data_IF_326086733593
#
_entry.id   IF_326086733593
#
_cell.length_a   1.000
_cell.length_b   1.000
_cell.length_c   1.000
_cell.angle_alpha   90.00
_cell.angle_beta   90.00
_cell.angle_gamma   90.00
#
_symmetry.space_group_name_H-M   'P 1'
#
loop_
_entity.id
_entity.type
_entity.pdbx_description
1 polymer ?
#
# COMPACT_ATOMS: atom_id res chain seq x y z
N UNK A 1 -32.71 -44.64 -5.63
CA UNK A 1 -31.37 -44.31 -5.63
C UNK A 1 -30.94 -42.87 -5.59
N UNK A 2 -31.14 -42.15 -6.97
CA UNK A 2 -30.49 -41.32 -7.02
C UNK A 2 -30.86 -39.74 -6.19
N UNK A 3 -32.40 -40.14 -5.81
CA UNK A 3 -32.78 -38.85 -4.94
C UNK A 3 -32.29 -38.37 -3.66
N UNK A 4 -31.60 -39.49 -3.07
CA UNK A 4 -31.87 -39.93 -1.62
C UNK A 4 -30.29 -39.37 -1.63
N UNK A 5 -29.19 -39.90 -2.66
CA UNK A 5 -27.84 -39.32 -2.33
C UNK A 5 -27.52 -37.59 -3.02
N UNK A 6 -28.78 -36.95 -3.79
CA UNK A 6 -28.60 -35.22 -3.90
C UNK A 6 -29.12 -35.00 -2.38
N UNK A 7 -30.34 -35.22 -1.43
CA UNK A 7 -29.99 -34.60 -0.32
C UNK A 7 -29.13 -34.52 0.54
N UNK A 8 -28.67 -35.92 0.63
CA UNK A 8 -26.93 -35.97 1.81
C UNK A 8 -25.73 -35.27 1.04
N UNK A 9 -26.21 -34.95 -0.47
CA UNK A 9 -25.12 -33.93 -0.96
C UNK A 9 -25.11 -32.73 -0.33
N UNK A 10 -26.66 -31.84 -0.03
CA UNK A 10 -26.71 -30.33 -0.15
C UNK A 10 -26.91 -30.75 1.57
N UNK A 11 -26.77 -31.03 2.25
CA UNK A 11 -26.94 -30.83 4.19
C UNK A 11 -25.40 -31.32 4.08
N UNK A 12 -24.20 -31.72 3.37
CA UNK A 12 -22.67 -31.95 4.16
C UNK A 12 -22.61 -30.33 3.01
N UNK A 13 -22.94 -30.04 2.14
CA UNK A 13 -22.13 -28.41 1.68
C UNK A 13 -22.86 -27.58 2.63
N UNK A 14 -24.22 -27.37 3.41
CA UNK A 14 -24.35 -26.45 4.23
C UNK A 14 -23.66 -26.43 5.56
N UNK A 15 -23.42 -27.85 6.15
CA UNK A 15 -22.54 -28.05 7.56
C UNK A 15 -21.06 -27.79 7.03
N UNK A 16 -20.58 -28.21 6.01
CA UNK A 16 -19.15 -27.72 6.10
C UNK A 16 -19.29 -26.14 5.18
N UNK A 17 -20.08 -25.56 4.83
CA UNK A 17 -19.81 -23.98 4.69
C UNK A 17 -20.06 -23.38 6.10
N UNK A 18 -20.72 -23.56 7.05
CA UNK A 18 -21.06 -23.06 7.99
C UNK A 18 -19.79 -23.33 9.16
N UNK A 19 -19.23 -24.59 8.61
CA UNK A 19 -17.69 -24.74 9.35
C UNK A 19 -16.60 -24.01 9.17
N UNK A 20 -16.77 -23.76 7.89
CA UNK A 20 -15.85 -22.97 6.87
C UNK A 20 -15.93 -20.96 7.10
N UNK A 21 -17.15 -20.71 7.51
CA UNK A 21 -17.29 -19.57 8.15
C UNK A 21 -17.21 -19.33 9.48
N UNK A 22 -17.33 -19.83 9.98
CA UNK A 22 -16.85 -19.82 11.73
C UNK A 22 -15.70 -19.37 11.51
N UNK A 23 -14.16 -19.83 11.06
CA UNK A 23 -13.16 -19.86 10.90
C UNK A 23 -12.38 -18.54 10.26
N UNK A 24 -13.24 -17.51 9.68
CA UNK A 24 -12.66 -16.46 9.38
C UNK A 24 -13.77 -15.31 9.93
N UNK A 25 -14.13 -15.69 11.04
CA UNK A 25 -14.92 -14.10 12.01
C UNK A 25 -13.50 -14.16 12.64
N UNK A 26 -12.95 -12.59 11.71
CA UNK A 26 -11.85 -12.07 12.88
C UNK A 26 -12.33 -11.15 13.87
N UNK A 27 -13.49 -11.35 14.17
CA UNK A 27 -13.76 -10.62 15.48
C UNK A 27 -13.29 -11.67 16.96
N UNK A 28 -12.79 -13.23 16.91
CA UNK A 28 -12.78 -13.86 17.24
C UNK A 28 -10.75 -13.64 17.66
N UNK A 29 -9.93 -13.27 16.79
CA UNK A 29 -8.46 -12.91 16.97
C UNK A 29 -8.21 -11.39 17.60
N UNK A 30 -9.01 -11.07 17.28
CA UNK A 30 -9.09 -9.55 18.17
C UNK A 30 -9.30 -9.58 19.84
N UNK A 31 -10.31 -10.52 19.97
CA UNK A 31 -10.41 -10.52 21.34
C UNK A 31 -9.60 -11.78 22.11
N UNK A 32 -8.90 -12.48 21.47
CA UNK A 32 -7.36 -13.42 21.92
C UNK A 32 -6.63 -12.67 21.93
N UNK A 33 -5.99 -11.90 21.43
CA UNK A 33 -5.41 -10.90 21.46
C UNK A 33 -5.30 -10.09 22.60
N UNK A 34 -6.14 -9.59 23.37
CA UNK A 34 -6.12 -8.77 24.11
C UNK A 34 -6.35 -9.89 25.77
N UNK A 35 -6.42 -10.64 25.42
CA UNK A 35 -6.51 -11.76 26.56
C UNK A 35 -5.59 -12.34 26.60
N UNK A 36 -4.66 -12.87 25.35
CA UNK A 36 -3.01 -13.03 26.00
C UNK A 36 -2.28 -12.87 26.06
N UNK A 37 -2.27 -11.49 26.80
CA UNK A 37 -0.99 -10.78 27.38
C UNK A 37 -1.14 -10.70 28.73
N UNK A 38 -1.73 -12.20 29.38
CA UNK A 38 -1.79 -12.00 30.63
C UNK A 38 -1.36 -13.70 31.19
N UNK A 39 -0.98 -14.75 30.00
CA UNK A 39 -0.34 -15.66 30.43
C UNK A 39 0.71 -16.20 29.57
N UNK A 40 2.48 -15.62 29.23
CA UNK A 40 3.42 -16.04 28.80
C UNK A 40 4.40 -15.20 29.35
N UNK A 41 4.28 -15.63 31.03
CA UNK A 41 5.29 -15.16 32.30
C UNK A 41 5.65 -16.59 32.70
N UNK A 42 6.00 -17.71 32.26
CA UNK A 42 6.60 -18.93 32.89
C UNK A 42 7.90 -19.56 31.42
N UNK A 43 8.82 -19.78 31.84
CA UNK A 43 9.80 -20.58 30.56
C UNK A 43 10.38 -19.29 29.80
N UNK A 44 11.76 -18.74 29.74
CA UNK A 44 12.64 -19.00 29.75
C UNK A 44 13.81 -18.40 31.06
N UNK A 45 14.21 -18.93 32.05
CA UNK A 45 15.61 -18.62 32.86
C UNK A 45 16.68 -19.11 32.42
N UNK A 46 17.21 -17.74 31.86
CA UNK A 46 19.38 -18.19 31.70
C UNK A 46 19.25 -16.64 31.94
N UNK A 47 19.97 -16.47 33.54
CA UNK A 47 20.15 -15.86 34.35
C UNK A 47 21.66 -14.80 33.90
N UNK A 48 21.64 -13.50 33.37
CA UNK A 48 22.75 -12.59 34.57
C UNK A 48 22.58 -11.30 33.67
N UNK A 49 21.82 -10.41 34.51
CA UNK A 49 22.05 -8.97 35.07
C UNK A 49 21.92 -7.70 33.16
N UNK A 50 20.94 -7.13 33.94
CA UNK A 50 20.74 -5.99 33.25
C UNK A 50 21.59 -4.87 32.97
N UNK A 51 21.44 -4.34 31.85
CA UNK A 51 21.49 -2.39 31.92
C UNK A 51 20.35 -1.72 31.14
N UNK A 52 20.19 -1.19 31.84
CA UNK A 52 18.50 -0.45 32.08
C UNK A 52 18.62 0.34 30.37
N UNK A 53 17.37 -0.17 30.01
CA UNK A 53 16.61 0.86 28.86
C UNK A 53 15.31 0.42 29.41
N UNK A 54 15.29 2.16 29.88
CA UNK A 54 13.53 2.40 30.39
C UNK A 54 13.09 2.62 28.42
N UNK A 55 11.82 1.79 28.74
CA UNK A 55 10.56 1.87 28.12
C UNK A 55 10.15 3.11 28.25
N UNK A 56 9.98 4.28 27.78
CA UNK A 56 9.41 5.16 27.89
C UNK A 56 7.45 5.16 26.69
N UNK A 57 6.78 4.42 27.90
CA UNK A 57 5.59 4.91 27.25
C UNK A 57 5.26 6.03 27.10
N UNK A 58 5.45 6.90 25.98
CA UNK A 58 4.63 7.95 25.28
C UNK A 58 3.36 7.79 25.00
N UNK A 59 2.49 8.56 25.77
CA UNK A 59 1.19 8.47 25.92
C UNK A 59 1.02 9.77 24.78
N UNK A 60 -0.18 9.18 23.87
CA UNK A 60 -0.27 10.37 22.76
C UNK A 60 -1.13 11.50 23.12
N UNK A 61 -0.67 12.87 23.13
CA UNK A 61 -0.67 14.17 23.85
C UNK A 61 0.20 15.19 24.03
N UNK A 62 0.13 16.06 23.29
CA UNK A 62 0.52 17.03 23.04
C UNK A 62 2.20 16.32 21.85
N UNK A 63 1.94 16.37 20.49
CA UNK A 63 3.22 16.55 19.64
C UNK A 63 3.09 17.99 19.58
N UNK A 64 4.08 18.56 19.37
CA UNK A 64 5.16 20.07 19.15
C UNK A 64 4.63 20.23 18.00
N UNK A 65 4.54 21.68 17.56
CA UNK A 65 4.66 21.58 15.60
C UNK A 65 5.94 21.38 15.16
N UNK A 66 6.10 20.30 14.23
CA UNK A 66 7.60 20.11 13.79
C UNK A 66 8.19 20.83 13.45
N UNK A 67 9.55 21.20 13.68
CA UNK A 67 10.45 22.30 13.65
C UNK A 67 10.91 22.64 11.99
N UNK A 68 10.26 22.14 11.25
CA UNK A 68 10.22 22.31 9.96
C UNK A 68 9.21 22.32 8.72
N UNK A 69 8.49 22.82 9.37
CA UNK A 69 7.36 23.81 8.92
C UNK A 69 7.25 25.15 8.05
N UNK A 70 7.35 24.98 7.31
CA UNK A 70 7.65 26.30 6.18
C UNK A 70 6.31 26.78 6.06
N UNK A 71 6.66 28.51 6.41
CA UNK A 71 5.15 28.92 6.63
C UNK A 71 3.87 28.67 5.43
N UNK A 72 4.61 27.86 4.54
CA UNK A 72 3.84 27.66 3.39
C UNK A 72 3.46 25.97 2.87
N UNK A 73 3.51 25.46 4.39
CA UNK A 73 3.22 24.06 4.10
C UNK A 73 1.86 23.70 4.21
N UNK A 74 0.98 23.35 3.17
CA UNK A 74 -0.11 22.86 3.09
C UNK A 74 -0.41 21.58 3.70
N UNK A 75 0.18 20.87 4.51
CA UNK A 75 -0.01 19.73 4.74
C UNK A 75 -0.62 19.96 6.81
N UNK A 76 -1.30 19.14 6.50
CA UNK A 76 -1.93 18.67 7.93
C UNK A 76 -0.96 18.07 8.80
N UNK A 77 -0.98 17.69 10.29
CA UNK A 77 -0.32 16.71 11.54
C UNK A 77 -0.70 15.06 10.69
N UNK A 78 -1.81 15.04 9.90
CA UNK A 78 -2.05 13.35 9.67
C UNK A 78 -1.36 13.48 8.12
N UNK A 79 -1.24 14.43 7.62
CA UNK A 79 -0.64 13.97 6.13
C UNK A 79 0.86 13.77 6.85
N UNK A 80 1.69 14.60 7.35
CA UNK A 80 2.61 14.17 7.93
C UNK A 80 2.97 13.02 8.42
N UNK A 81 2.38 12.33 9.55
CA UNK A 81 2.44 11.33 10.13
C UNK A 81 2.28 10.55 8.87
N UNK A 82 1.37 10.33 8.03
CA UNK A 82 1.18 9.27 6.94
C UNK A 82 2.17 9.38 6.26
N UNK A 83 3.02 10.59 5.67
CA UNK A 83 4.14 10.23 4.88
C UNK A 83 5.42 10.15 5.81
N UNK A 84 5.71 9.88 6.93
CA UNK A 84 6.48 9.21 7.43
C UNK A 84 6.41 8.12 7.59
N UNK A 85 4.77 7.36 7.71
CA UNK A 85 5.01 5.96 7.62
C UNK A 85 4.90 5.42 6.39
N UNK A 86 4.81 6.28 5.22
CA UNK A 86 4.46 5.54 3.93
C UNK A 86 6.07 5.36 3.80
N UNK A 87 6.87 6.11 4.38
CA UNK A 87 8.20 5.96 3.53
C UNK A 87 9.05 5.24 4.99
N UNK A 88 8.81 5.00 5.94
CA UNK A 88 9.01 3.77 6.76
C UNK A 88 8.62 2.15 6.04
N UNK A 89 7.56 2.62 6.17
CA UNK A 89 6.70 1.05 4.91
C UNK A 89 7.63 1.01 3.59
N UNK A 90 7.67 1.62 2.81
CA UNK A 90 8.47 1.70 1.99
C UNK A 90 9.96 1.29 2.04
N UNK A 91 10.72 2.30 2.83
CA UNK A 91 12.25 1.35 3.28
C UNK A 91 12.13 -0.23 3.57
N UNK A 92 11.24 -0.34 5.19
CA UNK A 92 11.24 -1.73 5.34
C UNK A 92 10.75 -2.63 4.05
N UNK A 93 10.05 -2.45 3.16
CA UNK A 93 9.54 -2.96 1.98
C UNK A 93 10.84 -3.59 1.41
N UNK A 94 11.83 -2.54 0.72
CA UNK A 94 12.68 -2.32 -0.01
C UNK A 94 13.89 -3.58 0.75
N UNK A 95 13.95 -2.77 2.01
CA UNK A 95 14.79 -4.19 3.09
C UNK A 95 14.38 -5.53 2.33
N UNK A 96 13.51 -5.89 3.05
CA UNK A 96 12.54 -7.22 3.14
C UNK A 96 12.90 -7.63 1.56
N UNK A 97 13.03 -7.05 0.88
CA UNK A 97 12.88 -7.82 -0.76
C UNK A 97 14.52 -8.06 -1.09
N UNK A 98 15.31 -7.07 -0.55
CA UNK A 98 16.86 -7.49 -0.33
C UNK A 98 17.24 -8.40 0.12
N UNK A 99 16.66 -8.67 0.95
CA UNK A 99 17.08 -9.84 2.19
C UNK A 99 16.54 -11.17 1.92
N UNK A 100 14.91 -11.12 1.54
CA UNK A 100 14.33 -12.01 1.34
C UNK A 100 13.89 -12.76 -0.05
N UNK A 101 13.65 -11.85 -0.84
CA UNK A 101 13.23 -11.67 -2.49
C UNK A 101 12.29 -11.29 -2.67
N UNK A 102 11.43 -10.98 -1.67
CA UNK A 102 9.70 -10.66 -1.26
C UNK A 102 9.56 -9.89 -1.21
N UNK A 103 8.38 -9.25 -1.66
CA UNK A 103 7.74 -7.61 -1.41
C UNK A 103 6.84 -8.18 0.28
N UNK A 104 7.16 -6.82 1.19
CA UNK A 104 6.81 -6.89 2.75
C UNK A 104 5.40 -6.60 2.19
N UNK A 105 4.78 -6.41 3.65
CA UNK A 105 3.47 -5.91 3.71
C UNK A 105 3.16 -3.96 3.47
N UNK A 106 2.30 -4.00 3.35
CA UNK A 106 2.06 -2.37 2.95
C UNK A 106 1.10 -2.17 3.37
N UNK A 107 0.54 -0.66 3.20
CA UNK A 107 -0.42 0.25 3.84
C UNK A 107 -1.65 -0.04 2.94
N UNK A 108 -3.02 -0.99 3.74
CA UNK A 108 -4.13 -1.83 2.66
C UNK A 108 -4.63 -0.18 2.03
N UNK A 109 -4.86 -0.12 1.12
CA UNK A 109 -5.99 0.76 0.72
C UNK A 109 -7.04 0.43 1.35
N UNK A 110 -8.08 2.17 1.63
CA UNK A 110 -9.47 2.34 2.61
C UNK A 110 -10.28 2.29 1.02
N UNK A 111 -9.91 2.11 0.27
CA UNK A 111 -11.36 2.17 -1.04
C UNK A 111 -10.89 0.68 -2.13
N UNK A 112 -11.47 0.25 -2.78
CA UNK A 112 -12.02 -0.60 -3.60
C UNK A 112 -10.96 0.06 -4.74
N UNK A 113 -9.82 -0.57 -5.24
CA UNK A 113 -8.89 -1.08 -6.37
C UNK A 113 -9.52 -1.79 -7.61
N UNK A 114 -9.43 -1.43 -8.90
CA UNK A 114 -9.21 -2.44 -9.64
C UNK A 114 -8.44 -3.27 -9.69
N UNK A 115 -8.88 -4.35 -10.20
CA UNK A 115 -7.95 -5.66 -10.21
C UNK A 115 -7.23 -5.87 -11.39
N UNK A 116 -6.19 -6.09 -11.44
CA UNK A 116 -5.02 -5.56 -12.41
C UNK A 116 -5.05 -6.95 -13.19
N UNK A 117 -5.16 -7.64 -14.33
CA UNK A 117 -4.55 -8.50 -14.76
C UNK A 117 -3.23 -8.65 -15.15
N UNK A 118 -2.89 -9.71 -15.12
CA UNK A 118 -0.88 -9.95 -15.56
C UNK A 118 -0.59 -9.21 -16.73
N UNK A 119 -1.38 -9.25 -17.67
CA UNK A 119 -1.00 -8.23 -18.75
C UNK A 119 -0.98 -6.94 -18.71
N UNK A 120 -1.71 -6.34 -17.61
CA UNK A 120 -1.75 -5.48 -17.05
C UNK A 120 -0.30 -5.01 -16.41
N UNK A 121 -0.25 -5.86 -15.40
CA UNK A 121 1.22 -5.66 -14.78
C UNK A 121 2.47 -5.57 -15.83
N UNK A 122 2.64 -6.78 -16.59
CA UNK A 122 3.58 -6.69 -17.67
C UNK A 122 4.15 -5.14 -18.28
N UNK A 123 2.43 -4.66 -18.92
CA UNK A 123 2.82 -3.76 -19.24
C UNK A 123 3.08 -2.23 -18.89
N UNK A 124 2.51 -2.06 -17.12
CA UNK A 124 3.05 -1.90 -16.37
C UNK A 124 3.95 -1.31 -16.12
N UNK A 125 4.90 -2.62 -15.08
CA UNK A 125 6.36 -2.49 -15.24
C UNK A 125 7.23 -2.21 -16.24
N UNK A 126 6.76 -2.48 -17.82
CA UNK A 126 7.52 -2.10 -19.20
C UNK A 126 7.50 -0.67 -19.41
N UNK A 127 6.43 0.04 -18.81
CA UNK A 127 6.83 1.39 -19.09
C UNK A 127 6.96 2.15 -17.68
N UNK A 128 7.36 1.48 -16.73
CA UNK A 128 7.55 2.46 -15.61
C UNK A 128 9.38 2.39 -15.99
N UNK A 129 9.76 1.02 -15.97
CA UNK A 129 11.32 0.43 -17.14
C UNK A 129 11.50 1.65 -17.94
N UNK A 130 11.01 1.84 -19.06
CA UNK A 130 11.21 2.90 -19.68
C UNK A 130 11.25 4.18 -19.48
N UNK A 131 10.74 4.64 -18.51
CA UNK A 131 10.81 5.90 -18.08
C UNK A 131 11.47 5.92 -17.04
N UNK A 132 12.17 5.48 -16.22
CA UNK A 132 13.39 5.19 -15.19
C UNK A 132 14.43 5.27 -16.16
N UNK A 133 14.26 4.35 -17.10
CA UNK A 133 15.42 4.22 -17.92
C UNK A 133 15.78 5.65 -18.76
N UNK A 134 14.43 6.62 -19.32
CA UNK A 134 14.94 7.45 -20.17
C UNK A 134 15.58 9.08 -18.97
N UNK A 135 14.85 8.46 -17.83
CA UNK A 135 15.34 9.74 -16.77
C UNK A 135 16.31 9.22 -15.86
N UNK A 136 17.03 7.91 -16.24
CA UNK A 136 18.29 7.41 -15.47
C UNK A 136 19.40 9.08 -14.62
N UNK A 137 18.80 10.11 -15.03
CA UNK A 137 19.55 11.04 -14.15
C UNK A 137 19.21 11.43 -13.06
N UNK A 138 17.99 10.83 -12.64
CA UNK A 138 16.81 11.11 -11.57
C UNK A 138 16.50 9.81 -10.87
N UNK A 139 16.58 8.20 -11.61
CA UNK A 139 16.06 7.23 -10.68
C UNK A 139 17.18 5.84 -11.22
N UNK A 140 17.36 4.74 -10.10
CA UNK A 140 17.99 3.85 -10.50
C UNK A 140 18.09 2.67 -11.53
N UNK A 141 19.10 2.42 -12.42
CA UNK A 141 19.33 1.74 -13.26
C UNK A 141 20.20 0.14 -12.88
N UNK A 142 19.41 -0.85 -12.57
CA UNK A 142 18.01 -1.63 -13.16
C UNK A 142 17.09 -1.24 -11.60
N UNK A 143 15.81 -0.95 -12.55
CA UNK A 143 15.16 -0.93 -11.66
C UNK A 143 14.21 -2.27 -11.19
N UNK A 144 14.25 -2.76 -9.89
CA UNK A 144 13.57 -3.99 -9.20
C UNK A 144 13.04 -3.62 -8.20
N UNK A 145 12.20 -4.63 -7.93
CA UNK A 145 10.44 -4.72 -7.14
C UNK A 145 10.84 -3.94 -5.93
N UNK A 146 12.20 -4.07 -5.04
CA UNK A 146 12.26 -2.79 -4.17
C UNK A 146 12.44 -1.26 -4.18
N UNK A 147 12.45 -1.11 -5.65
CA UNK A 147 13.12 0.59 -5.80
C UNK A 147 11.55 0.95 -6.22
N UNK A 148 10.64 -0.09 -7.14
CA UNK A 148 9.40 0.18 -7.82
C UNK A 148 7.67 -0.61 -7.09
N UNK A 149 7.15 -0.11 -7.24
CA UNK A 149 5.90 -1.28 -7.13
C UNK A 149 4.25 -0.32 -7.10
N UNK A 150 3.28 -1.07 -6.87
CA UNK A 150 2.05 -0.14 -6.58
C UNK A 150 2.02 0.79 -5.19
N UNK A 151 1.60 1.70 -6.14
CA UNK A 151 1.43 2.55 -4.49
C UNK A 151 0.49 2.27 -3.15
N UNK A 152 0.93 2.70 -2.22
CA UNK A 152 0.62 2.22 -1.31
C UNK A 152 -0.15 3.78 -0.01
N UNK A 153 -0.15 4.64 -0.90
CA UNK A 153 -0.73 6.09 -0.30
C UNK A 153 -2.46 5.82 -0.90
N UNK A 154 -3.29 5.55 0.20
CA UNK A 154 -4.26 6.05 -0.09
C UNK A 154 -5.00 7.58 -0.80
N UNK A 155 -4.39 8.48 -0.45
CA UNK A 155 -4.54 9.54 -0.93
C UNK A 155 -4.36 9.83 -2.49
N UNK A 156 -3.53 9.31 -2.64
CA UNK A 156 -3.45 9.11 -4.86
C UNK A 156 -4.71 8.33 -5.08
N UNK A 157 -4.70 7.05 -4.51
CA UNK A 157 -5.98 6.27 -4.57
C UNK A 157 -7.51 6.94 -4.58
N UNK A 158 -7.22 7.54 -3.84
CA UNK A 158 -8.84 8.34 -3.66
C UNK A 158 -8.96 9.92 -4.59
N UNK A 159 -7.91 10.10 -5.26
CA UNK A 159 -7.90 11.00 -6.04
C UNK A 159 -7.90 10.48 -7.53
N UNK A 160 -7.43 8.95 -7.73
CA UNK A 160 -7.72 7.80 -9.03
C UNK A 160 -8.55 7.83 -9.47
N UNK A 161 -9.54 7.14 -8.40
CA UNK A 161 -10.60 6.52 -8.15
C UNK A 161 -12.19 7.16 -7.60
N UNK A 162 -11.58 8.56 -7.66
CA UNK A 162 -12.80 9.40 -6.92
C UNK A 162 -14.05 9.24 -8.43
N UNK A 163 -15.09 9.46 -7.93
CA UNK A 163 -16.28 9.26 -8.65
C UNK A 163 -16.44 10.27 -10.02
N UNK A 164 -15.98 11.83 -9.88
CA UNK A 164 -15.68 12.78 -10.54
C UNK A 164 -14.30 12.97 -10.79
N UNK A 165 -13.57 12.64 -12.00
CA UNK A 165 -12.55 13.13 -12.45
C UNK A 165 -12.29 13.95 -13.04
N UNK A 166 -10.93 15.22 -12.80
CA UNK A 166 -10.82 16.18 -13.55
C UNK A 166 -9.50 16.02 -14.11
N UNK A 167 -8.77 17.18 -14.79
CA UNK A 167 -7.70 17.22 -15.27
C UNK A 167 -6.92 16.50 -16.45
N UNK A 168 -5.93 15.91 -15.74
CA UNK A 168 -5.31 15.11 -16.46
C UNK A 168 -5.57 13.79 -16.61
N UNK A 169 -6.72 12.91 -15.88
CA UNK A 169 -7.68 11.93 -15.50
C UNK A 169 -8.52 12.19 -16.20
N UNK A 170 -8.92 13.16 -16.67
CA UNK A 170 -10.39 13.20 -16.94
C UNK A 170 -10.61 12.32 -18.28
N UNK A 171 -11.69 11.17 -18.42
CA UNK A 171 -12.19 10.48 -19.17
C UNK A 171 -11.13 9.33 -19.43
N UNK A 172 -10.41 8.87 -18.55
CA UNK A 172 -9.99 7.70 -18.00
C UNK A 172 -11.06 6.95 -17.51
N UNK A 173 -11.37 5.65 -17.99
CA UNK A 173 -11.73 4.73 -16.50
C UNK A 173 -11.40 4.08 -15.83
N UNK A 174 -11.78 3.59 -14.72
CA UNK A 174 -10.53 3.47 -13.42
C UNK A 174 -10.15 1.97 -13.97
N UNK A 175 -10.42 0.96 -14.52
CA UNK A 175 -9.36 0.20 -14.76
C UNK A 175 -7.80 0.46 -15.64
N UNK A 176 -8.18 1.63 -16.34
CA UNK A 176 -7.43 1.88 -17.24
C UNK A 176 -6.51 3.31 -16.24
N UNK A 177 -6.54 3.14 -14.70
CA UNK A 177 -6.11 4.36 -14.48
C UNK A 177 -5.08 3.44 -13.15
N UNK A 178 -3.46 3.88 -12.89
CA UNK A 178 -2.62 3.13 -11.77
C UNK A 178 -1.98 4.36 -11.56
N UNK A 179 -1.52 4.02 -10.35
CA UNK A 179 -0.15 4.68 -9.62
C UNK A 179 0.74 3.97 -8.88
N UNK A 180 1.83 4.40 -9.44
CA UNK A 180 3.40 3.48 -9.01
C UNK A 180 4.33 4.29 -8.74
N UNK A 181 4.66 3.70 -7.33
CA UNK A 181 5.35 4.38 -6.74
C UNK A 181 7.34 3.63 -7.15
N UNK A 182 7.83 4.61 -7.32
CA UNK A 182 9.19 4.35 -7.96
C UNK A 182 10.04 5.09 -7.27
N UNK A 183 11.57 4.69 -6.68
CA UNK A 183 12.67 5.34 -5.55
C UNK A 183 13.62 6.84 -6.67
N UNK A 184 13.86 7.23 -6.09
CA UNK A 184 14.86 8.51 -6.86
C UNK A 184 16.08 7.81 -6.42
N UNK A 185 17.18 8.67 -7.18
CA UNK A 185 18.82 8.40 -6.64
C UNK A 185 18.83 8.69 -5.55
N UNK A 186 18.61 10.23 -5.12
CA UNK A 186 18.47 10.62 -3.57
C UNK A 186 17.50 9.91 -2.64
N UNK A 187 17.02 8.88 -3.07
CA UNK A 187 16.72 7.54 -1.81
C UNK A 187 15.49 8.30 -1.65
N UNK A 188 14.58 9.32 -2.23
CA UNK A 188 13.44 9.64 -2.39
C UNK A 188 12.42 8.99 -2.87
N UNK A 189 11.31 8.81 -2.99
CA UNK A 189 10.07 8.10 -3.31
C UNK A 189 9.31 9.27 -3.89
N UNK A 190 8.62 8.81 -5.06
CA UNK A 190 7.94 9.82 -5.78
C UNK A 190 7.08 8.26 -6.91
N UNK A 191 5.56 9.11 -7.31
CA UNK A 191 4.50 7.86 -7.86
C UNK A 191 4.62 8.60 -9.34
N UNK A 192 4.51 7.59 -10.03
CA UNK A 192 4.45 7.75 -11.65
C UNK A 192 2.59 7.49 -11.90
N UNK A 193 2.15 8.38 -12.21
CA UNK A 193 0.75 8.27 -12.59
C UNK A 193 0.43 7.38 -13.66
N UNK A 194 0.10 6.39 -14.12
CA UNK A 194 -0.57 5.64 -15.41
C UNK A 194 -1.45 5.73 -16.27
N UNK A 195 -1.48 5.48 -17.01
CA UNK A 195 -3.05 5.92 -17.98
C UNK A 195 -2.40 5.19 -18.91
N UNK A 196 -4.36 4.76 -19.58
CA UNK A 196 -4.53 4.20 -21.28
C UNK A 196 -5.73 4.20 -21.29
N UNK A 197 -6.23 4.36 -22.90
CA UNK A 197 -6.96 4.74 -23.25
C UNK A 197 -7.91 3.61 -23.33
N UNK A 198 -7.91 2.23 -23.28
CA UNK A 198 -8.88 1.29 -23.23
C UNK A 198 -8.05 -0.34 -22.82
N UNK A 199 -8.53 -1.26 -22.40
CA UNK A 199 -8.02 -2.47 -22.15
C UNK A 199 -7.51 -2.85 -23.63
N UNK A 200 -5.93 -3.25 -23.16
CA UNK A 200 -5.16 -3.87 -24.71
C UNK A 200 -3.88 -2.70 -25.08
N UNK A 201 -4.24 -1.10 -25.20
CA UNK A 201 -3.14 -0.37 -25.27
C UNK A 201 -2.46 -0.19 -24.45
N UNK A 202 -1.22 0.52 -24.94
CA UNK A 202 -0.09 0.46 -24.20
C UNK A 202 -0.27 1.48 -22.75
N UNK A 203 -0.11 1.31 -21.82
CA UNK A 203 0.32 2.16 -20.52
C UNK A 203 1.42 3.26 -21.21
N UNK A 204 1.33 4.65 -20.29
CA UNK A 204 1.82 5.72 -20.79
C UNK A 204 2.03 6.52 -19.23
N UNK A 205 2.75 6.82 -19.01
CA UNK A 205 3.64 7.73 -18.05
C UNK A 205 2.31 9.67 -18.05
N UNK A 206 1.56 9.39 -17.26
CA UNK A 206 0.36 10.95 -17.30
C UNK A 206 1.29 11.84 -16.44
N UNK A 207 1.96 11.36 -15.95
CA UNK A 207 2.47 12.94 -14.71
C UNK A 207 3.46 11.86 -13.41
N UNK A 208 4.23 12.51 -13.29
CA UNK A 208 5.46 12.47 -11.90
C UNK A 208 4.84 13.56 -10.76
N UNK A 209 4.83 12.62 -9.76
CA UNK A 209 5.11 13.55 -8.38
C UNK A 209 4.88 13.02 -6.92
N UNK A 210 4.53 13.60 -5.87
CA UNK A 210 3.82 13.36 -4.51
C UNK A 210 2.70 13.51 -4.39
N UNK A 211 1.87 13.14 -3.22
CA UNK A 211 0.39 13.58 -3.80
C UNK A 211 -0.23 14.72 -4.01
N UNK A 212 0.97 15.93 -3.14
CA UNK A 212 0.32 17.40 -3.34
C UNK A 212 0.50 17.90 -4.79
N UNK A 213 1.88 17.27 -5.32
CA UNK A 213 2.27 17.74 -6.83
C UNK A 213 1.21 16.91 -7.69
N UNK A 214 0.84 16.14 -7.37
CA UNK A 214 -0.34 15.38 -8.54
C UNK A 214 -1.47 15.69 -8.46
N UNK A 215 -2.27 15.90 -6.91
CA UNK A 215 -3.10 16.93 -6.32
C UNK A 215 -3.28 18.29 -7.16
N UNK A 216 -2.30 18.80 -7.63
CA UNK A 216 -2.36 20.43 -8.18
C UNK A 216 -2.59 19.65 -9.92
N UNK A 217 -1.83 19.16 -10.10
CA UNK A 217 -1.59 18.64 -11.86
C UNK A 217 -3.59 18.27 -12.21
N UNK A 218 -3.73 17.52 -11.05
CA UNK A 218 -5.60 17.29 -11.58
C UNK A 218 -6.63 17.94 -10.86
N UNK A 219 -6.16 19.10 -10.35
CA UNK A 219 -6.82 20.54 -10.23
C UNK A 219 -7.09 21.33 -11.40
N UNK A 220 -5.84 21.76 -11.89
CA UNK A 220 -5.46 22.96 -12.56
C UNK A 220 -5.90 22.19 -14.31
N UNK A 221 -6.42 20.98 -14.51
CA UNK A 221 -7.24 21.20 -15.74
C UNK A 221 -8.64 21.74 -16.21
N UNK A 222 -8.50 22.89 -15.74
CA UNK A 222 -9.56 23.63 -15.89
C UNK A 222 -9.22 24.88 -17.21
#
# INVERSE_FOLDING_TARGET
MRKIFMIALTISILIGGSLYFQNQSSYSEYVSMQENKTISKELITVDNNPKDVKTENENPGNEEPPEDATLDDERTFEDIALDKRLDADRKSNERTYREEGRTGSSIRPTIEIPTLSIDDYIGIYKTVDAYMRENSDRFPEPADNGTRGSTSDPRIQNILYAEEKSGIIAGFEDENLVAWAVKKLDGAYTNLLLGRTSAGEDWQVLSEGDVYQLRKEISDGN
#
